data_IF_984627119455
#
_entry.id   IF_984627119455
#
_cell.length_a   1.000
_cell.length_b   1.000
_cell.length_c   1.000
_cell.angle_alpha   90.00
_cell.angle_beta   90.00
_cell.angle_gamma   90.00
#
_symmetry.space_group_name_H-M   'P 1'
#
loop_
_entity.id
_entity.type
_entity.pdbx_description
1 polymer ?
#
# COMPACT_ATOMS: atom_id res chain seq x y z
N UNK A 1 -53.45 29.74 -2.47
CA UNK A 1 -51.91 30.45 -1.93
C UNK A 1 -51.28 28.87 -0.63
N UNK A 2 -52.82 28.93 0.31
CA UNK A 2 -52.05 27.38 1.43
C UNK A 2 -51.49 26.45 0.92
N UNK A 3 -52.21 25.81 -0.65
CA UNK A 3 -51.69 24.82 -0.71
C UNK A 3 -50.22 24.43 -1.49
N UNK A 4 -50.23 25.70 -2.40
CA UNK A 4 -48.58 25.67 -3.14
C UNK A 4 -47.82 26.12 -2.00
N UNK A 5 -47.85 26.54 -0.53
CA UNK A 5 -46.65 27.15 0.47
C UNK A 5 -46.63 25.85 0.87
N UNK A 6 -47.71 24.37 1.18
CA UNK A 6 -47.06 22.78 1.69
C UNK A 6 -46.73 22.34 0.59
N UNK A 7 -46.64 22.94 -0.72
CA UNK A 7 -45.75 21.71 -1.91
C UNK A 7 -44.62 22.00 -2.03
N UNK A 8 -44.10 23.35 -1.17
CA UNK A 8 -43.00 23.90 -1.74
C UNK A 8 -42.37 23.89 -0.55
N UNK A 9 -42.45 23.70 0.82
CA UNK A 9 -42.45 22.85 2.36
C UNK A 9 -42.14 21.71 2.08
N UNK A 10 -42.41 20.81 1.37
CA UNK A 10 -42.33 19.34 0.59
C UNK A 10 -41.64 19.03 -0.08
N UNK A 11 -41.23 19.88 -0.98
CA UNK A 11 -39.94 19.58 -2.00
C UNK A 11 -38.95 20.05 -1.42
N UNK A 12 -38.61 21.31 -0.37
CA UNK A 12 -37.65 21.82 0.55
C UNK A 12 -37.02 20.55 1.41
N UNK A 13 -38.13 19.71 2.07
CA UNK A 13 -37.85 18.83 2.74
C UNK A 13 -37.36 17.66 2.28
N UNK A 14 -37.94 17.32 0.77
CA UNK A 14 -36.68 16.09 0.07
C UNK A 14 -35.71 16.79 -0.51
N UNK A 15 -35.68 17.74 -0.95
CA UNK A 15 -34.37 18.14 -1.32
C UNK A 15 -32.94 17.70 -0.63
N UNK A 16 -33.22 18.15 0.85
CA UNK A 16 -32.54 18.55 1.97
C UNK A 16 -32.43 16.85 2.67
N UNK A 17 -33.15 15.68 1.97
CA UNK A 17 -32.74 14.44 2.27
C UNK A 17 -31.63 13.94 1.21
N UNK A 18 -31.79 14.49 0.13
CA UNK A 18 -30.82 13.53 -0.64
C UNK A 18 -28.94 13.93 -0.38
N UNK A 19 -28.53 14.83 -0.07
CA UNK A 19 -27.63 15.75 0.28
C UNK A 19 -26.75 15.15 1.60
N UNK A 20 -27.35 14.22 1.93
CA UNK A 20 -26.99 13.17 3.23
C UNK A 20 -26.07 12.08 2.78
N UNK A 21 -26.02 11.59 1.94
CA UNK A 21 -24.92 10.09 1.47
C UNK A 21 -23.18 10.73 0.48
N UNK A 22 -23.21 11.75 0.77
CA UNK A 22 -21.92 12.06 0.95
C UNK A 22 -20.88 12.75 1.76
N UNK A 23 -21.16 12.63 2.94
CA UNK A 23 -20.97 13.03 4.61
C UNK A 23 -19.74 11.55 5.12
N UNK A 24 -20.31 10.49 4.45
CA UNK A 24 -19.68 9.33 5.37
C UNK A 24 -18.06 8.91 4.61
N UNK A 25 -18.25 9.10 3.44
CA UNK A 25 -16.43 8.92 3.15
C UNK A 25 -15.73 10.29 3.29
N UNK A 26 -15.98 11.43 4.29
CA UNK A 26 -15.00 12.15 4.90
C UNK A 26 -14.05 12.16 5.89
N UNK A 27 -14.93 10.63 6.73
CA UNK A 27 -14.26 10.27 7.89
C UNK A 27 -14.12 9.13 7.99
N UNK A 28 -13.01 8.36 8.57
CA UNK A 28 -12.32 7.08 9.00
C UNK A 28 -13.37 6.11 9.97
N UNK A 29 -13.58 5.11 9.77
CA UNK A 29 -14.66 4.71 11.03
C UNK A 29 -13.66 4.17 11.58
N UNK A 30 -13.43 4.48 13.29
CA UNK A 30 -13.10 3.64 14.34
C UNK A 30 -14.28 2.54 15.23
N UNK A 31 -13.81 1.88 15.58
CA UNK A 31 -14.25 0.90 16.37
C UNK A 31 -13.86 0.34 17.35
N UNK A 32 -14.49 0.70 18.51
CA UNK A 32 -13.73 -0.56 19.90
C UNK A 32 -14.48 -1.79 20.10
N UNK A 33 -13.38 -2.96 20.25
CA UNK A 33 -14.05 -4.33 20.25
C UNK A 33 -13.73 -5.04 21.35
N UNK A 34 -13.82 -6.06 21.56
CA UNK A 34 -13.19 -6.90 22.54
C UNK A 34 -13.67 -8.22 21.80
N UNK A 35 -12.02 -9.03 22.07
CA UNK A 35 -11.98 -10.11 21.06
C UNK A 35 -12.13 -11.26 22.62
N UNK A 36 -13.12 -12.61 23.24
CA UNK A 36 -12.79 -13.28 24.15
C UNK A 36 -12.20 -14.66 23.55
N UNK A 37 -10.77 -14.76 23.90
CA UNK A 37 -9.96 -15.41 23.91
C UNK A 37 -9.52 -16.54 24.29
N UNK A 38 -9.71 -18.06 23.90
CA UNK A 38 -9.31 -19.22 24.85
C UNK A 38 -8.13 -19.49 24.75
N UNK A 39 -7.24 -19.09 23.72
CA UNK A 39 -6.18 -19.38 23.81
C UNK A 39 -5.44 -18.32 24.95
N UNK A 40 -5.79 -17.12 25.42
CA UNK A 40 -5.43 -16.40 26.33
C UNK A 40 -6.19 -16.51 28.13
N UNK A 41 -7.23 -17.05 27.65
CA UNK A 41 -8.30 -17.36 28.53
C UNK A 41 -9.07 -16.24 29.47
N UNK A 42 -8.86 -15.11 28.71
CA UNK A 42 -9.10 -13.58 28.39
C UNK A 42 -9.80 -12.76 27.78
N UNK A 43 -10.51 -11.34 27.98
CA UNK A 43 -11.08 -10.55 26.89
C UNK A 43 -9.52 -10.17 26.63
N UNK A 44 -9.76 -9.61 25.53
CA UNK A 44 -8.47 -8.85 24.94
C UNK A 44 -9.38 -7.57 23.96
N UNK A 45 -9.11 -6.05 24.67
CA UNK A 45 -9.59 -5.06 23.94
C UNK A 45 -9.02 -4.90 22.49
N UNK A 46 -9.37 -4.65 21.09
CA UNK A 46 -8.87 -4.30 20.28
C UNK A 46 -9.97 -2.83 19.40
N UNK A 47 -8.83 -1.71 19.09
CA UNK A 47 -9.39 -0.93 18.03
C UNK A 47 -9.34 -1.35 16.92
N UNK A 48 -10.20 -1.00 15.44
CA UNK A 48 -10.40 -1.45 14.48
C UNK A 48 -10.62 0.32 13.35
N UNK A 49 -10.11 0.49 12.41
CA UNK A 49 -10.17 1.36 11.76
C UNK A 49 -10.00 1.20 10.32
N UNK A 50 -11.27 1.18 9.58
CA UNK A 50 -11.64 0.65 8.51
C UNK A 50 -11.19 1.87 7.60
N UNK A 51 -10.96 1.08 6.09
CA UNK A 51 -10.69 2.14 4.76
C UNK A 51 -11.77 3.39 4.41
N UNK A 52 -11.18 4.23 4.17
CA UNK A 52 -12.27 5.55 4.21
C UNK A 52 -13.33 4.69 2.87
N UNK A 53 -13.02 4.38 1.90
CA UNK A 53 -13.73 3.61 0.34
C UNK A 53 -14.88 2.28 0.79
N UNK A 54 -14.38 1.83 2.45
CA UNK A 54 -14.86 0.60 2.69
C UNK A 54 -16.29 0.23 2.49
N UNK A 55 -17.26 0.84 2.50
CA UNK A 55 -18.97 0.91 2.88
C UNK A 55 -19.12 1.61 1.30
N UNK A 56 -18.62 2.26 0.43
CA UNK A 56 -18.56 2.71 -0.75
C UNK A 56 -18.20 1.12 -1.53
N UNK A 57 -17.32 0.47 -1.45
CA UNK A 57 -16.59 -0.85 -2.46
C UNK A 57 -16.75 -1.75 -1.57
N UNK A 58 -18.17 -2.11 -1.56
CA UNK A 58 -18.69 -3.51 -0.87
C UNK A 58 -18.28 -4.93 -1.48
N UNK A 59 -16.84 -5.03 -2.78
CA UNK A 59 -16.50 -6.03 -3.18
C UNK A 59 -15.60 -6.33 -3.00
N UNK A 60 -14.58 -4.87 -2.80
CA UNK A 60 -13.27 -4.82 -2.38
C UNK A 60 -12.89 -4.97 -1.05
N UNK A 61 -11.32 -6.04 -1.13
CA UNK A 61 -10.98 -6.55 -0.10
C UNK A 61 -9.85 -5.83 0.15
N UNK A 62 -9.45 -5.36 1.52
CA UNK A 62 -8.23 -4.59 2.09
C UNK A 62 -7.10 -5.03 2.65
N UNK A 63 -5.88 -5.45 2.96
CA UNK A 63 -4.76 -5.42 3.25
C UNK A 63 -5.17 -5.30 5.08
N UNK A 64 -5.07 -6.55 5.69
CA UNK A 64 -5.05 -6.56 7.12
C UNK A 64 -3.76 -6.13 7.92
N UNK A 65 -3.47 -4.93 8.24
CA UNK A 65 -2.22 -4.42 9.46
C UNK A 65 -2.90 -4.60 11.01
N UNK A 66 -2.07 -5.62 11.65
CA UNK A 66 -2.38 -5.75 12.98
C UNK A 66 -1.16 -4.92 13.03
N UNK A 67 -1.52 -3.85 14.50
CA UNK A 67 -1.09 -3.28 15.54
C UNK A 67 -0.49 -3.72 16.56
N UNK A 68 0.62 -3.96 17.18
CA UNK A 68 0.87 -4.82 18.97
C UNK A 68 0.77 -3.02 19.44
N UNK A 69 0.78 -3.14 20.62
CA UNK A 69 0.85 -2.62 21.20
C UNK A 69 -0.18 -0.82 21.17
N UNK A 70 -1.35 -1.51 20.82
CA UNK A 70 -2.57 -0.74 20.38
C UNK A 70 -3.04 0.38 21.07
N UNK A 71 -2.61 0.59 22.34
CA UNK A 71 -2.93 1.56 23.62
C UNK A 71 -2.11 3.04 23.24
N UNK A 72 -0.57 2.29 22.86
CA UNK A 72 -0.21 4.08 22.09
C UNK A 72 0.50 4.40 20.54
N UNK A 73 0.44 2.38 19.87
CA UNK A 73 1.02 2.50 18.37
C UNK A 73 -0.19 2.95 17.71
N UNK A 74 -1.01 2.66 18.14
CA UNK A 74 -2.71 2.45 17.15
C UNK A 74 -2.44 4.16 16.43
N UNK A 75 -2.82 4.54 16.91
CA UNK A 75 -2.97 6.48 16.66
C UNK A 75 -1.94 6.93 15.62
N UNK A 76 -0.86 6.62 15.81
CA UNK A 76 0.45 6.98 14.97
C UNK A 76 0.35 6.19 13.64
N UNK A 77 -0.41 4.81 14.05
CA UNK A 77 -0.12 3.85 12.59
C UNK A 77 -1.22 4.63 11.79
N UNK A 78 -2.45 4.55 12.28
CA UNK A 78 -4.07 4.65 11.86
C UNK A 78 -3.98 5.92 10.83
N UNK A 79 -3.28 7.07 11.74
CA UNK A 79 -3.00 8.57 10.90
C UNK A 79 -2.58 8.37 9.56
N UNK A 80 -0.94 7.61 10.30
CA UNK A 80 -0.09 7.30 9.22
C UNK A 80 -0.77 7.07 7.25
N UNK A 81 -1.31 5.69 8.02
CA UNK A 81 -2.31 5.19 7.12
C UNK A 81 -3.00 5.85 6.26
N UNK A 82 -3.41 6.56 6.98
CA UNK A 82 -4.65 6.97 6.46
C UNK A 82 -4.47 8.35 5.33
N UNK A 83 -3.28 9.03 6.40
CA UNK A 83 -2.88 10.03 5.02
C UNK A 83 -2.22 9.72 4.18
N UNK A 84 -1.42 8.83 4.05
CA UNK A 84 -0.61 7.92 3.06
C UNK A 84 -1.32 7.55 1.83
N UNK A 85 -2.56 6.41 2.55
CA UNK A 85 -3.46 5.83 1.34
C UNK A 85 -4.30 7.24 0.53
N UNK A 86 -4.74 8.49 1.39
CA UNK A 86 -5.63 9.37 0.86
C UNK A 86 -4.83 9.94 -0.30
N UNK A 87 -3.60 9.92 -0.47
CA UNK A 87 -3.02 10.77 -1.89
C UNK A 87 -2.16 9.38 -2.61
N UNK A 88 -2.53 7.89 -2.32
CA UNK A 88 -1.80 7.11 -3.03
C UNK A 88 -0.83 6.34 -3.10
N UNK A 89 -0.36 6.77 -1.94
CA UNK A 89 1.27 5.91 -1.67
C UNK A 89 1.05 4.60 -1.00
N UNK A 90 0.47 4.32 -0.69
CA UNK A 90 0.00 2.74 -0.53
C UNK A 90 -1.44 2.75 -0.43
N UNK A 91 -2.00 1.07 -0.60
CA UNK A 91 -3.04 0.78 -0.55
C UNK A 91 -4.53 1.07 0.73
N UNK A 92 -5.44 1.52 0.96
CA UNK A 92 -6.17 1.71 1.94
C UNK A 92 -6.26 0.28 2.66
N UNK A 93 -5.91 0.53 4.49
CA UNK A 93 -5.67 -1.17 4.95
C UNK A 93 -6.83 -1.00 6.35
N UNK A 94 -7.38 -1.82 6.19
CA UNK A 94 -8.27 -2.13 7.64
C UNK A 94 -6.86 -2.67 8.87
N UNK A 95 -6.86 -1.71 9.70
CA UNK A 95 -6.18 -1.36 10.80
C UNK A 95 -6.39 -2.02 11.86
N UNK A 96 -5.95 -2.53 12.64
CA UNK A 96 -6.18 -3.63 14.02
C UNK A 96 -5.91 -3.12 15.14
N UNK A 97 -5.09 -2.47 16.13
CA UNK A 97 -4.70 -2.05 17.30
C UNK A 97 -4.97 -3.11 18.62
N UNK A 98 -4.51 -4.35 18.79
CA UNK A 98 -4.36 -4.90 19.54
C UNK A 98 -4.07 -4.16 21.47
N UNK A 99 -4.63 -4.25 22.43
CA UNK A 99 -3.93 -3.42 23.57
C UNK A 99 -3.65 -4.30 24.46
N UNK A 100 -1.94 -3.98 25.04
CA UNK A 100 -1.36 -4.97 25.34
C UNK A 100 -1.13 -4.38 26.80
N UNK A 101 -1.31 -2.58 27.33
CA UNK A 101 -0.94 -1.88 28.48
C UNK A 101 -0.40 -2.98 29.50
N UNK A 102 -1.67 -3.54 29.94
CA UNK A 102 -0.90 -4.45 30.86
C UNK A 102 -0.39 -5.70 31.25
N UNK A 103 -0.59 -6.53 30.06
CA UNK A 103 -0.43 -7.90 29.08
C UNK A 103 0.92 -7.46 28.55
N UNK A 104 1.24 -6.98 28.19
CA UNK A 104 2.43 -6.20 27.44
C UNK A 104 3.61 -7.42 27.42
N UNK A 105 4.30 -7.38 28.69
CA UNK A 105 5.72 -8.53 28.87
C UNK A 105 4.87 -9.72 29.28
N UNK A 106 3.80 -10.46 29.51
CA UNK A 106 3.29 -11.68 29.39
C UNK A 106 3.22 -12.12 27.74
N UNK A 107 2.51 -10.68 26.93
CA UNK A 107 2.38 -11.40 25.65
C UNK A 107 3.99 -11.26 24.78
N UNK A 108 4.86 -10.42 25.03
CA UNK A 108 5.98 -10.41 24.24
C UNK A 108 7.13 -11.19 25.04
N UNK A 109 6.78 -11.47 26.01
CA UNK A 109 8.26 -12.12 26.85
C UNK A 109 8.69 -12.94 26.27
N UNK A 110 10.14 -13.24 26.21
CA UNK A 110 10.68 -13.72 25.51
C UNK A 110 11.14 -15.23 25.91
N UNK A 111 11.73 -15.23 24.78
CA UNK A 111 12.42 -17.04 24.78
C UNK A 111 12.71 -17.83 25.77
N UNK A 112 12.34 -18.62 26.19
CA UNK A 112 13.19 -19.35 27.37
C UNK A 112 14.52 -19.84 27.13
N UNK A 113 15.55 -19.66 27.50
CA UNK A 113 16.86 -19.54 27.76
C UNK A 113 17.53 -20.39 27.12
N UNK A 114 17.62 -21.51 27.21
CA UNK A 114 17.74 -22.93 26.70
C UNK A 114 17.35 -23.10 25.44
N UNK A 115 16.21 -23.29 25.85
CA UNK A 115 15.28 -23.69 24.25
C UNK A 115 15.36 -22.73 22.79
N UNK A 116 15.33 -21.13 23.22
CA UNK A 116 15.00 -20.02 22.47
C UNK A 116 13.63 -20.44 21.79
N UNK A 117 12.90 -21.03 22.21
CA UNK A 117 11.78 -20.75 21.66
C UNK A 117 10.68 -20.21 23.06
N UNK A 118 9.69 -19.46 22.39
CA UNK A 118 8.50 -18.79 23.10
C UNK A 118 8.05 -19.20 23.93
N UNK A 119 8.52 -18.89 25.44
CA UNK A 119 7.46 -19.31 26.77
C UNK A 119 5.99 -19.71 26.69
N UNK A 120 5.48 -20.46 27.19
CA UNK A 120 3.73 -20.65 27.29
C UNK A 120 3.07 -19.37 26.83
N UNK A 121 3.10 -18.27 27.47
CA UNK A 121 2.23 -17.20 27.61
C UNK A 121 2.50 -16.11 26.08
N UNK A 122 3.76 -16.34 25.71
CA UNK A 122 4.16 -16.03 24.57
C UNK A 122 3.61 -16.66 23.26
N UNK A 123 3.14 -18.11 23.57
CA UNK A 123 3.19 -18.78 22.12
C UNK A 123 1.54 -18.67 22.46
N UNK A 124 1.11 -18.49 23.53
CA UNK A 124 -0.98 -18.34 23.59
C UNK A 124 -0.64 -17.08 22.68
N UNK A 125 -0.28 -16.28 22.98
CA UNK A 125 -0.40 -14.83 22.10
C UNK A 125 -0.08 -14.56 21.28
N UNK A 126 1.00 -16.01 20.37
CA UNK A 126 0.95 -16.29 18.93
C UNK A 126 -0.22 -16.80 18.40
N UNK A 127 -1.23 -18.15 19.36
CA UNK A 127 -1.96 -18.59 18.53
C UNK A 127 -3.12 -17.68 18.62
N UNK A 128 -3.24 -16.82 19.72
CA UNK A 128 -4.45 -16.05 19.76
C UNK A 128 -4.34 -15.58 18.17
N UNK A 129 -3.51 -14.51 17.38
CA UNK A 129 -3.75 -13.84 16.66
C UNK A 129 -3.56 -14.52 15.89
N UNK A 130 -2.47 -15.65 15.47
CA UNK A 130 -3.27 -16.60 14.43
C UNK A 130 -4.51 -17.78 13.63
N UNK A 131 -5.04 -18.25 15.19
CA UNK A 131 -5.96 -19.20 15.36
C UNK A 131 -7.55 -18.20 15.94
N UNK A 132 -7.31 -17.01 16.03
CA UNK A 132 -8.73 -16.17 16.74
C UNK A 132 -8.94 -14.86 16.28
N UNK A 133 -7.74 -14.07 16.12
CA UNK A 133 -7.90 -12.46 15.32
C UNK A 133 -7.93 -12.78 13.98
N UNK A 134 -7.15 -13.78 13.48
CA UNK A 134 -6.78 -13.38 11.83
C UNK A 134 -8.37 -14.10 11.24
N UNK A 135 -9.00 -15.47 11.86
CA UNK A 135 -9.70 -15.72 11.60
C UNK A 135 -11.09 -14.88 11.38
N UNK A 136 -11.07 -14.13 13.06
CA UNK A 136 -12.44 -13.11 13.29
C UNK A 136 -12.48 -11.97 11.88
N UNK A 137 -10.86 -11.69 11.50
CA UNK A 137 -11.46 -10.48 10.98
C UNK A 137 -11.80 -11.36 9.47
N UNK A 138 -10.85 -12.30 8.76
CA UNK A 138 -11.02 -13.18 7.88
C UNK A 138 -12.69 -13.54 7.71
N UNK A 139 -13.70 -13.40 8.36
CA UNK A 139 -15.16 -13.99 8.78
C UNK A 139 -16.04 -12.69 8.92
N UNK A 140 -15.56 -11.59 9.09
CA UNK A 140 -16.43 -10.88 9.34
C UNK A 140 -16.15 -9.52 8.72
N UNK A 141 -14.67 -9.16 7.88
CA UNK A 141 -14.67 -8.04 7.37
C UNK A 141 -14.03 -8.69 6.16
N UNK A 142 -13.81 -7.44 5.10
CA UNK A 142 -13.54 -8.01 3.74
C UNK A 142 -11.62 -7.77 3.73
N UNK A 143 -11.28 -8.97 4.21
CA UNK A 143 -9.37 -8.42 4.29
C UNK A 143 -8.80 -9.09 3.20
N UNK A 144 -8.30 -9.05 2.49
CA UNK A 144 -7.50 -9.57 1.29
C UNK A 144 -6.67 -10.76 2.07
N UNK A 145 -5.11 -11.53 1.33
CA UNK A 145 -4.49 -12.27 1.46
C UNK A 145 -3.07 -11.33 2.02
N UNK A 146 -2.81 -10.14 1.66
CA UNK A 146 -1.55 -9.65 2.07
C UNK A 146 -2.07 -8.74 3.64
N UNK A 147 -0.97 -9.55 4.57
CA UNK A 147 -1.18 -8.79 6.42
C UNK A 147 0.00 -8.56 6.41
N UNK A 148 0.20 -7.42 7.58
CA UNK A 148 1.19 -6.39 8.03
C UNK A 148 1.30 -6.78 9.61
N UNK A 149 2.18 -7.05 9.96
CA UNK A 149 2.27 -6.81 11.82
C UNK A 149 3.48 -5.96 11.68
N UNK A 150 3.09 -5.06 13.17
CA UNK A 150 3.66 -4.22 13.27
C UNK A 150 4.04 -3.78 14.98
N UNK A 151 5.71 -3.94 15.34
CA UNK A 151 5.34 -3.83 16.57
C UNK A 151 6.77 -3.11 16.91
N UNK A 152 7.20 -2.68 18.43
CA UNK A 152 8.11 -1.89 18.98
C UNK A 152 8.93 -2.59 19.79
N UNK A 153 9.88 -2.37 20.30
CA UNK A 153 10.82 -3.14 21.18
C UNK A 153 10.56 -4.21 20.95
N UNK A 154 10.02 -4.94 22.18
CA UNK A 154 9.50 -6.27 22.90
C UNK A 154 8.28 -6.51 21.59
N UNK A 155 7.70 -6.23 21.44
CA UNK A 155 6.56 -6.51 20.52
C UNK A 155 7.14 -6.59 18.80
N UNK A 156 8.04 -5.69 18.59
CA UNK A 156 8.80 -5.74 17.61
C UNK A 156 9.39 -7.47 17.15
N UNK A 157 10.47 -7.57 18.09
CA UNK A 157 11.08 -8.95 18.60
C UNK A 157 10.11 -9.31 18.51
N UNK A 158 8.82 -9.20 18.91
CA UNK A 158 7.82 -10.76 18.91
C UNK A 158 7.19 -11.15 17.07
N UNK A 159 7.15 -9.91 16.91
CA UNK A 159 6.55 -9.49 15.34
C UNK A 159 7.39 -10.35 14.53
N UNK A 160 8.83 -10.68 14.63
CA UNK A 160 9.79 -11.39 13.73
C UNK A 160 9.65 -12.80 14.24
N UNK A 161 9.37 -13.13 15.10
CA UNK A 161 8.74 -15.23 14.74
C UNK A 161 7.56 -15.03 13.84
N UNK A 162 7.19 -14.32 13.70
CA UNK A 162 6.03 -14.71 12.43
C UNK A 162 6.90 -15.36 11.16
N UNK A 163 8.38 -14.32 11.02
CA UNK A 163 9.31 -14.81 9.95
C UNK A 163 10.23 -16.05 10.26
N UNK A 164 10.22 -16.53 11.10
CA UNK A 164 10.74 -18.18 11.36
C UNK A 164 10.05 -19.09 10.77
N UNK A 165 8.17 -19.23 10.25
CA UNK A 165 7.51 -19.97 9.99
C UNK A 165 7.78 -20.46 8.40
N UNK A 166 7.70 -21.79 8.19
CA UNK A 166 8.01 -21.73 6.78
C UNK A 166 6.76 -21.31 5.46
N UNK A 167 5.15 -21.36 6.19
CA UNK A 167 4.55 -20.53 5.69
C UNK A 167 3.74 -19.28 6.50
N UNK A 168 4.93 -18.23 6.25
CA UNK A 168 4.75 -17.01 7.42
C UNK A 168 2.51 -16.68 7.10
N UNK A 169 2.15 -16.05 7.82
CA UNK A 169 0.51 -15.83 8.22
C UNK A 169 1.09 -13.92 7.99
N UNK A 170 1.73 -13.55 7.86
CA UNK A 170 2.30 -12.13 7.80
C UNK A 170 2.88 -12.34 6.30
N UNK A 171 2.86 -11.24 5.58
CA UNK A 171 3.69 -10.92 4.59
C UNK A 171 4.73 -10.00 4.63
N UNK A 172 4.44 -8.86 5.36
CA UNK A 172 4.81 -7.83 6.00
C UNK A 172 5.25 -7.78 7.06
N UNK A 173 6.27 -7.57 7.98
CA UNK A 173 6.88 -7.33 9.50
C UNK A 173 7.38 -5.76 9.33
N UNK A 174 6.80 -4.83 10.31
CA UNK A 174 7.49 -4.01 10.65
C UNK A 174 8.28 -3.86 11.76
N UNK A 175 9.43 -3.65 12.37
CA UNK A 175 10.27 -3.87 13.23
C UNK A 175 10.59 -2.91 13.30
N UNK A 176 10.41 -2.02 14.42
CA UNK A 176 10.59 -0.82 15.53
C UNK A 176 11.36 -0.57 16.11
N UNK A 177 12.53 -0.54 16.40
CA UNK A 177 13.83 -0.62 17.06
C UNK A 177 13.88 -1.71 18.22
N UNK A 178 14.06 -2.90 17.24
CA UNK A 178 13.14 -4.47 18.53
C UNK A 178 14.34 -4.92 19.31
N UNK A 179 13.99 -5.14 20.29
CA UNK A 179 14.83 -5.91 21.77
C UNK A 179 15.37 -7.11 21.56
N UNK A 180 16.21 -7.45 20.14
CA UNK A 180 16.18 -8.70 20.07
C UNK A 180 16.54 -9.87 20.98
N UNK A 181 15.69 -10.82 21.37
CA UNK A 181 16.30 -12.53 21.51
C UNK A 181 17.45 -13.00 21.25
N UNK A 182 18.17 -13.47 21.99
CA UNK A 182 19.45 -14.21 21.97
C UNK A 182 18.99 -15.14 20.57
N UNK A 183 20.05 -15.01 19.68
CA UNK A 183 20.05 -15.57 18.25
C UNK A 183 19.19 -15.49 16.87
N UNK A 184 18.11 -14.23 17.61
CA UNK A 184 17.05 -13.86 16.77
C UNK A 184 17.24 -13.62 15.53
N UNK A 185 19.04 -12.60 15.28
CA UNK A 185 19.69 -11.83 14.09
C UNK A 185 20.19 -13.07 13.06
N UNK A 186 20.75 -14.16 13.61
CA UNK A 186 20.43 -16.09 13.17
C UNK A 186 19.99 -16.44 12.43
N UNK A 187 18.65 -16.53 13.16
CA UNK A 187 17.75 -17.45 12.84
C UNK A 187 16.74 -16.30 11.59
N UNK A 188 16.44 -15.39 11.87
CA UNK A 188 15.88 -13.86 10.51
C UNK A 188 16.82 -14.50 9.39
N UNK A 189 18.35 -14.10 9.53
CA UNK A 189 19.05 -14.35 8.50
C UNK A 189 19.31 -15.75 7.23
N UNK A 190 18.72 -16.53 8.18
CA UNK A 190 18.85 -18.48 7.76
C UNK A 190 17.92 -18.33 7.12
N UNK A 191 16.32 -17.75 8.18
CA UNK A 191 15.27 -17.96 7.56
C UNK A 191 14.61 -17.00 5.70
N UNK A 192 14.71 -15.84 6.32
CA UNK A 192 14.70 -14.82 4.98
C UNK A 192 15.89 -15.56 3.50
N UNK A 193 16.68 -15.58 4.09
CA UNK A 193 18.06 -16.16 2.52
C UNK A 193 17.16 -17.40 1.95
N UNK A 194 16.47 -18.11 2.61
CA UNK A 194 16.13 -19.29 2.01
C UNK A 194 14.11 -19.53 2.01
N UNK A 195 13.79 -18.20 2.32
CA UNK A 195 12.22 -17.72 1.81
C UNK A 195 11.79 -18.39 0.74
N UNK A 196 10.73 -19.29 0.16
CA UNK A 196 10.08 -19.14 -0.71
C UNK A 196 8.78 -18.31 -0.49
N UNK A 197 8.18 -17.64 0.34
CA UNK A 197 7.38 -16.92 0.30
C UNK A 197 7.95 -15.48 0.45
N UNK A 198 6.77 -14.83 -0.58
CA UNK A 198 7.15 -12.61 -0.96
C UNK A 198 7.12 -12.65 0.62
N UNK A 199 8.04 -12.00 0.83
CA UNK A 199 8.03 -11.30 2.33
C UNK A 199 8.59 -10.03 2.20
N UNK A 200 7.81 -8.84 2.94
CA UNK A 200 8.72 -7.80 3.08
C UNK A 200 9.35 -7.83 4.53
N UNK A 201 10.40 -7.31 4.96
CA UNK A 201 10.93 -7.04 6.19
C UNK A 201 11.31 -5.39 6.16
N UNK A 202 10.34 -4.43 6.83
CA UNK A 202 11.30 -3.19 7.77
C UNK A 202 11.91 -2.93 8.28
N UNK A 203 13.09 -3.23 9.57
CA UNK A 203 13.80 -2.89 10.23
C UNK A 203 13.96 -1.41 10.43
N UNK A 204 13.54 -1.17 11.59
CA UNK A 204 13.94 1.00 11.95
C UNK A 204 14.39 0.60 13.26
N UNK A 205 15.45 1.55 13.42
CA UNK A 205 16.38 1.88 15.08
C UNK A 205 17.31 3.47 14.27
N UNK A 206 17.81 3.44 15.12
CA UNK A 206 18.34 5.02 15.46
C UNK A 206 20.20 4.92 15.75
N UNK A 207 20.84 5.91 15.89
CA UNK A 207 22.17 5.82 16.49
C UNK A 207 22.32 6.77 18.13
N UNK A 208 20.59 7.14 17.89
CA UNK A 208 20.79 7.47 19.82
C UNK A 208 19.95 6.63 20.30
N UNK A 209 19.47 5.18 20.03
CA UNK A 209 18.57 4.25 20.78
C UNK A 209 19.27 4.20 21.96
N UNK A 210 18.90 2.68 22.54
CA UNK A 210 19.35 2.16 23.53
C UNK A 210 20.43 1.42 22.84
N UNK A 211 22.58 1.60 23.41
CA UNK A 211 23.05 0.97 22.60
C UNK A 211 23.22 -0.59 22.27
N UNK A 212 22.30 -1.35 23.15
CA UNK A 212 22.22 -2.77 22.36
C UNK A 212 21.25 -3.07 21.55
N UNK A 213 20.48 -2.60 21.23
CA UNK A 213 18.97 -2.47 20.67
C UNK A 213 19.69 -1.71 19.35
N UNK A 214 20.59 -0.58 19.22
CA UNK A 214 21.25 0.09 17.74
C UNK A 214 22.20 -0.92 17.49
N UNK A 215 22.94 -2.03 18.42
CA UNK A 215 23.98 -2.64 17.61
C UNK A 215 23.15 -3.49 17.20
N UNK A 216 22.54 -4.42 18.06
CA UNK A 216 21.57 -6.08 17.15
C UNK A 216 21.63 -5.47 15.83
N UNK A 217 20.70 -4.03 15.56
CA UNK A 217 19.87 -3.70 14.55
C UNK A 217 20.67 -3.91 13.40
N UNK A 218 21.87 -2.93 14.07
CA UNK A 218 22.68 -3.05 13.01
C UNK A 218 23.86 -3.83 11.87
N UNK A 219 23.71 -5.08 13.33
CA UNK A 219 24.48 -6.44 13.06
C UNK A 219 22.96 -7.24 11.66
N UNK A 220 22.23 -7.40 12.15
CA UNK A 220 21.06 -7.68 11.42
C UNK A 220 20.53 -7.21 10.20
N UNK A 221 21.13 -5.76 9.99
CA UNK A 221 20.90 -4.99 8.66
C UNK A 221 22.14 -5.63 7.50
N UNK A 222 23.43 -5.48 8.51
CA UNK A 222 24.58 -5.94 7.62
C UNK A 222 24.61 -7.26 6.58
N UNK A 223 24.02 -8.43 8.20
CA UNK A 223 23.53 -9.50 7.37
C UNK A 223 22.51 -9.45 6.38
N UNK A 224 21.27 -8.86 6.22
CA UNK A 224 20.56 -8.52 5.44
C UNK A 224 20.57 -8.40 4.13
N UNK A 225 21.27 -7.10 4.44
CA UNK A 225 21.52 -6.63 2.92
C UNK A 225 22.51 -7.18 1.93
N UNK A 226 23.21 -8.51 2.82
CA UNK A 226 23.85 -9.58 1.90
C UNK A 226 23.19 -10.67 0.89
N UNK A 227 21.72 -10.37 1.51
CA UNK A 227 21.05 -11.58 0.99
C UNK A 227 20.22 -11.24 -0.12
N UNK A 228 20.71 -11.96 -1.18
CA UNK A 228 20.18 -12.45 -2.56
C UNK A 228 18.97 -13.48 -2.65
N UNK A 229 17.72 -12.79 -2.55
CA UNK A 229 16.25 -13.78 -2.35
C UNK A 229 15.46 -12.60 -3.19
N UNK A 230 15.00 -13.32 -4.45
CA UNK A 230 13.75 -12.69 -4.93
C UNK A 230 12.67 -12.43 -4.32
N UNK A 231 12.51 -13.27 -3.68
CA UNK A 231 11.51 -13.37 -2.75
C UNK A 231 11.17 -12.24 -1.17
N UNK A 232 12.27 -11.82 -1.14
CA UNK A 232 12.74 -10.92 0.28
C UNK A 232 12.64 -9.58 -0.37
N UNK A 233 11.85 -8.46 0.06
CA UNK A 233 12.00 -7.19 0.06
C UNK A 233 12.40 -6.74 1.68
N UNK A 234 13.67 -6.47 1.49
CA UNK A 234 13.95 -5.70 3.04
C UNK A 234 14.40 -4.57 2.44
N UNK A 235 13.77 -3.51 3.68
CA UNK A 235 14.90 -2.48 3.92
C UNK A 235 14.92 -1.73 5.02
N UNK A 236 15.84 -0.75 5.62
CA UNK A 236 16.47 -0.56 6.70
C UNK A 236 16.63 0.43 7.13
N UNK A 237 15.65 1.65 7.90
CA UNK A 237 15.63 3.07 8.00
C UNK A 237 16.40 3.33 9.49
N UNK A 238 17.39 3.65 9.14
CA UNK A 238 18.47 4.60 10.51
C UNK A 238 18.74 5.63 10.27
N UNK A 239 18.03 6.33 11.82
CA UNK A 239 17.79 7.47 11.74
C UNK A 239 18.96 8.21 13.04
N UNK A 240 19.35 9.10 12.89
CA UNK A 240 20.62 9.94 13.74
C UNK A 240 20.43 10.57 15.00
N UNK A 241 19.49 11.21 15.08
CA UNK A 241 19.14 12.03 16.00
C UNK A 241 18.54 11.81 17.07
N UNK A 242 17.35 10.88 16.64
CA UNK A 242 16.18 10.21 17.51
C UNK A 242 16.06 9.39 18.62
N UNK A 243 16.15 9.89 19.65
CA UNK A 243 15.94 8.77 20.76
C UNK A 243 15.28 7.73 20.50
N UNK A 244 14.86 6.90 21.39
CA UNK A 244 14.10 5.49 21.61
C UNK A 244 12.59 5.76 21.41
N UNK A 245 12.21 6.90 22.53
CA UNK A 245 10.59 6.93 22.25
C UNK A 245 9.61 7.96 21.10
N UNK A 246 10.44 8.69 20.59
CA UNK A 246 10.81 9.43 19.76
C UNK A 246 10.50 9.03 18.45
N UNK A 247 11.41 8.00 18.04
CA UNK A 247 11.33 7.56 17.15
C UNK A 247 10.62 6.94 16.52
N UNK A 248 9.49 6.40 17.06
CA UNK A 248 8.43 5.59 16.38
C UNK A 248 7.59 6.61 15.66
N UNK A 249 7.45 8.25 16.26
CA UNK A 249 6.65 9.35 15.64
C UNK A 249 7.22 9.47 14.16
N UNK A 250 8.47 8.86 14.00
CA UNK A 250 9.16 9.14 12.68
C UNK A 250 9.14 8.04 11.86
N UNK A 251 9.85 7.03 12.48
CA UNK A 251 9.95 5.74 11.86
C UNK A 251 8.48 5.22 11.31
N UNK A 252 7.42 5.16 11.98
CA UNK A 252 6.20 4.31 11.62
C UNK A 252 5.58 4.82 9.89
N UNK A 253 5.41 6.32 10.08
CA UNK A 253 5.18 6.56 8.33
C UNK A 253 6.26 6.04 7.67
N UNK A 254 7.52 6.48 7.92
CA UNK A 254 8.40 6.17 7.04
C UNK A 254 8.59 4.42 6.44
N UNK A 255 8.75 3.69 7.25
CA UNK A 255 8.49 2.38 8.13
C UNK A 255 7.26 1.46 6.82
N UNK A 256 5.88 2.19 6.78
CA UNK A 256 4.63 1.93 6.28
C UNK A 256 4.54 2.64 4.44
N UNK A 257 5.45 3.26 4.21
CA UNK A 257 5.62 3.58 2.82
C UNK A 257 6.76 2.82 2.15
N UNK A 258 7.71 2.21 3.09
CA UNK A 258 8.95 1.46 2.80
C UNK A 258 7.86 0.20 2.36
N UNK A 259 7.40 -0.43 3.03
CA UNK A 259 6.87 -1.71 3.21
C UNK A 259 5.78 -1.59 1.70
N UNK A 260 5.36 -0.37 1.38
CA UNK A 260 4.13 -0.50 0.21
C UNK A 260 5.18 0.58 -1.14
N UNK A 261 6.21 0.35 -0.97
CA UNK A 261 6.90 1.27 -1.93
C UNK A 261 7.19 0.84 -3.39
N UNK A 262 6.51 -0.48 -4.00
CA UNK A 262 6.29 -1.04 -5.09
C UNK A 262 4.79 -0.11 -5.73
N UNK A 263 3.98 -0.14 -4.56
CA UNK A 263 2.32 0.50 -4.92
C UNK A 263 2.46 1.85 -5.20
N UNK A 264 3.18 2.55 -5.18
CA UNK A 264 3.43 4.11 -5.10
C UNK A 264 3.35 4.58 -6.39
N UNK A 265 3.02 5.63 -7.36
CA UNK A 265 3.54 5.73 -8.82
C UNK A 265 4.63 6.09 -8.89
N UNK A 266 5.28 5.61 -10.31
CA UNK A 266 6.40 6.01 -10.80
C UNK A 266 6.67 7.54 -10.41
N UNK A 267 7.92 7.49 -9.34
CA UNK A 267 8.15 8.67 -8.99
C UNK A 267 9.76 9.01 -10.05
N UNK A 268 10.19 10.81 -9.33
CA UNK A 268 11.20 11.02 -10.39
C UNK A 268 12.69 10.29 -10.49
N UNK A 269 12.34 9.58 -9.25
CA UNK A 269 14.13 8.75 -9.05
C UNK A 269 14.25 7.47 -9.54
N UNK A 270 12.64 6.77 -9.51
CA UNK A 270 12.26 5.57 -10.15
C UNK A 270 12.57 6.07 -11.49
N UNK A 271 12.23 6.92 -12.41
CA UNK A 271 12.13 7.79 -13.88
C UNK A 271 13.88 7.53 -14.11
N UNK A 272 14.54 8.06 -13.34
CA UNK A 272 15.89 8.68 -13.65
C UNK A 272 16.66 7.73 -13.37
N UNK A 273 16.36 6.99 -13.00
CA UNK A 273 17.73 5.22 -12.50
C UNK A 273 16.96 4.58 -13.43
N UNK A 274 15.98 3.84 -13.40
CA UNK A 274 14.87 2.76 -14.10
C UNK A 274 14.71 2.94 -15.51
N UNK A 275 13.73 4.29 -16.04
CA UNK A 275 13.10 4.33 -17.25
C UNK A 275 13.61 4.55 -17.86
N UNK A 276 14.57 5.77 -17.72
CA UNK A 276 15.92 6.60 -19.31
C UNK A 276 16.71 5.52 -19.09
N UNK A 277 16.84 4.51 -18.59
CA UNK A 277 18.12 3.49 -18.90
C UNK A 277 17.46 1.76 -19.52
N UNK A 278 16.07 2.17 -19.55
CA UNK A 278 15.65 0.91 -20.20
C UNK A 278 15.95 -0.26 -21.21
N UNK A 279 16.40 -1.30 -20.80
CA UNK A 279 17.23 -2.46 -22.07
C UNK A 279 15.64 -2.89 -22.56
N UNK A 280 14.60 -3.06 -21.93
CA UNK A 280 13.18 -3.73 -22.12
C UNK A 280 12.17 -3.05 -22.61
N UNK A 281 11.77 -3.37 -23.28
CA UNK A 281 9.94 -2.41 -24.16
C UNK A 281 9.60 -1.84 -22.68
N UNK A 282 9.18 -0.13 -22.44
CA UNK A 282 8.84 0.49 -21.61
C UNK A 282 7.39 0.24 -20.96
N UNK A 283 6.31 -0.95 -21.93
CA UNK A 283 5.32 -1.40 -22.00
C UNK A 283 4.92 -2.64 -21.06
N UNK A 284 6.02 -3.62 -21.31
CA UNK A 284 6.65 -4.54 -20.63
C UNK A 284 7.23 -4.54 -19.50
N UNK A 285 7.88 -3.34 -19.01
CA UNK A 285 8.59 -2.70 -17.71
C UNK A 285 6.91 -2.39 -16.96
N UNK A 286 6.41 -1.63 -17.46
CA UNK A 286 4.79 -1.15 -17.13
C UNK A 286 3.96 -2.46 -16.35
N UNK A 287 4.28 -3.24 -17.37
CA UNK A 287 3.04 -4.39 -17.53
C UNK A 287 3.65 -5.19 -15.76
N UNK A 288 5.08 -5.22 -16.04
CA UNK A 288 5.71 -6.47 -15.34
C UNK A 288 5.84 -5.66 -13.99
N UNK A 289 5.59 -3.96 -13.53
CA UNK A 289 5.62 -3.74 -11.97
C UNK A 289 4.83 -3.78 -12.11
N UNK A 290 3.44 -3.80 -12.59
CA UNK A 290 1.52 -3.79 -11.90
C UNK A 290 1.50 -5.36 -11.95
N UNK A 291 2.27 -6.08 -12.44
CA UNK A 291 2.25 -7.82 -11.82
C UNK A 291 3.00 -7.91 -10.41
N UNK A 292 4.17 -7.17 -10.28
CA UNK A 292 4.99 -7.12 -8.67
C UNK A 292 4.31 -6.77 -7.98
N UNK A 293 3.12 -5.81 -8.12
CA UNK A 293 2.38 -4.98 -7.11
C UNK A 293 1.20 -6.20 -6.70
N UNK A 294 0.59 -6.89 -7.94
CA UNK A 294 -0.43 -8.19 -7.17
C UNK A 294 0.13 -8.93 -6.74
N UNK A 295 1.78 -9.32 -7.27
CA UNK A 295 1.99 -10.79 -6.80
C UNK A 295 2.85 -10.46 -5.30
N UNK A 296 3.04 -9.15 -4.55
CA UNK A 296 3.28 -9.15 -3.46
C UNK A 296 2.46 -8.51 -2.68
N UNK A 297 1.11 -7.67 -2.81
CA UNK A 297 0.08 -6.99 -2.19
C UNK A 297 -1.13 -7.89 -1.96
N UNK A 298 -1.43 -8.75 -2.99
CA UNK A 298 -2.81 -9.22 -3.55
C UNK A 298 -3.71 -8.25 -4.21
N UNK A 299 -3.43 -7.36 -4.25
CA UNK A 299 -4.12 -6.40 -4.73
C UNK A 299 -4.39 -6.08 -6.45
N UNK A 300 -5.33 -6.16 -7.27
CA UNK A 300 -5.15 -5.80 -8.55
C UNK A 300 -5.52 -3.99 -8.66
N UNK A 301 -4.20 -3.53 -8.69
CA UNK A 301 -4.15 -2.36 -8.70
C UNK A 301 -4.61 -1.71 -10.37
N UNK A 302 -4.89 -0.70 -11.00
CA UNK A 302 -5.13 -0.26 -12.44
C UNK A 302 -3.63 0.41 -12.74
N UNK A 303 -3.33 0.77 -13.48
CA UNK A 303 -2.53 1.38 -13.77
C UNK A 303 -2.44 2.64 -14.14
N UNK A 304 -1.64 4.09 -13.59
CA UNK A 304 -1.97 5.32 -13.27
C UNK A 304 -2.33 5.68 -14.22
N UNK A 305 -2.61 7.20 -14.31
CA UNK A 305 -2.16 8.28 -15.03
C UNK A 305 -0.73 8.53 -15.23
N UNK A 306 -0.03 8.53 -13.99
CA UNK A 306 0.93 9.21 -13.93
C UNK A 306 1.88 8.17 -14.43
N UNK A 307 1.60 6.95 -14.11
CA UNK A 307 2.70 5.82 -14.82
C UNK A 307 2.53 5.51 -16.22
N UNK A 308 0.94 5.90 -16.66
CA UNK A 308 1.08 6.09 -18.37
C UNK A 308 1.99 7.20 -19.15
N UNK A 309 1.71 8.63 -18.15
CA UNK A 309 2.32 9.55 -18.55
C UNK A 309 3.75 9.85 -18.59
N UNK A 310 4.40 9.29 -17.25
CA UNK A 310 5.79 8.59 -17.51
C UNK A 310 6.37 7.69 -18.45
N UNK A 311 5.43 6.71 -18.78
CA UNK A 311 6.09 6.12 -20.18
C UNK A 311 5.69 6.49 -21.03
N UNK A 312 4.92 7.36 -21.42
CA UNK A 312 5.20 8.84 -22.61
C UNK A 312 6.21 10.05 -22.65
N UNK A 313 6.35 10.14 -21.67
CA UNK A 313 7.70 11.04 -21.73
C UNK A 313 9.05 10.26 -21.60
N UNK A 314 9.05 9.12 -21.88
CA UNK A 314 10.30 8.22 -22.03
C UNK A 314 10.37 7.92 -23.56
N UNK A 315 8.96 7.54 -23.96
CA UNK A 315 8.55 7.55 -25.91
C UNK A 315 9.13 8.47 -26.46
N UNK A 316 8.58 10.25 -26.07
CA UNK A 316 9.10 11.23 -26.73
C UNK A 316 10.40 11.70 -26.36
N UNK A 317 11.40 11.25 -25.56
CA UNK A 317 12.87 11.52 -24.96
C UNK A 317 13.50 10.63 -26.16
N UNK A 318 13.12 9.89 -26.47
CA UNK A 318 13.74 8.87 -26.96
C UNK A 318 13.19 8.57 -28.64
N UNK A 319 12.43 9.65 -28.75
CA UNK A 319 11.65 9.02 -30.47
C UNK A 319 10.76 7.95 -30.97
N UNK A 320 10.94 7.48 -30.18
CA UNK A 320 10.04 5.56 -29.74
C UNK A 320 8.72 5.46 -30.21
N UNK A 321 8.30 6.15 -31.04
CA UNK A 321 6.89 6.49 -31.24
C UNK A 321 6.22 4.95 -31.85
N UNK A 322 6.23 4.27 -32.16
CA UNK A 322 5.78 2.63 -32.63
C UNK A 322 5.58 2.37 -31.16
N UNK A 323 5.88 2.59 -29.72
CA UNK A 323 5.26 2.15 -28.61
C UNK A 323 3.74 2.75 -28.28
N UNK A 324 3.42 4.04 -29.10
CA UNK A 324 2.74 3.90 -29.03
C UNK A 324 1.25 3.42 -29.17
N UNK A 325 1.37 3.03 -29.99
CA UNK A 325 0.53 1.34 -29.96
C UNK A 325 0.29 0.91 -29.47
N UNK A 326 1.58 0.27 -28.63
CA UNK A 326 0.88 -0.77 -27.56
C UNK A 326 0.60 0.00 -26.25
N UNK A 327 0.88 1.07 -26.01
CA UNK A 327 0.03 1.82 -24.96
C UNK A 327 -1.14 2.20 -25.14
N UNK A 328 -1.32 2.58 -26.22
CA UNK A 328 -2.85 2.47 -26.67
C UNK A 328 -3.78 1.51 -26.70
N UNK A 329 -2.83 0.37 -26.67
CA UNK A 329 -3.80 -1.29 -26.52
C UNK A 329 -4.09 -1.28 -25.09
N UNK A 330 -2.71 -0.85 -24.34
CA UNK A 330 -3.12 -1.26 -23.14
C UNK A 330 -3.75 -0.38 -22.36
N UNK A 331 -3.33 1.30 -22.74
CA UNK A 331 -4.77 1.98 -22.33
C UNK A 331 -6.31 1.81 -22.76
N UNK A 332 -6.30 1.47 -23.78
CA UNK A 332 -8.11 0.13 -23.76
C UNK A 332 -8.37 -1.00 -22.75
N UNK A 333 -6.91 -1.51 -22.41
CA UNK A 333 -7.39 -2.96 -20.87
C UNK A 333 -8.07 -1.65 -20.37
N UNK A 334 -6.76 -1.26 -19.62
CA UNK A 334 -6.73 -0.46 -18.25
C UNK A 334 -8.17 0.81 -18.30
N UNK A 335 -8.33 1.36 -19.25
CA UNK A 335 -9.53 2.38 -19.14
C UNK A 335 -10.20 2.14 -20.36
N UNK A 336 -11.25 1.30 -20.40
CA UNK A 336 -12.01 1.34 -21.21
C UNK A 336 -13.29 2.54 -21.48
N UNK A 337 -13.28 2.40 -23.08
CA UNK A 337 -14.76 3.48 -22.95
C UNK A 337 -14.31 4.98 -22.63
N UNK A 338 -12.55 5.12 -22.29
CA UNK A 338 -12.27 6.82 -22.22
C UNK A 338 -11.89 7.18 -23.51
N UNK A 339 -11.09 8.45 -23.55
CA UNK A 339 -10.30 9.19 -24.54
C UNK A 339 -9.00 8.96 -24.47
N UNK A 340 -8.32 8.13 -23.43
CA UNK A 340 -6.61 7.36 -23.09
C UNK A 340 -6.33 6.72 -24.52
N UNK A 341 -6.92 5.61 -24.70
CA UNK A 341 -6.55 5.13 -25.98
C UNK A 341 -6.67 5.61 -27.03
N UNK A 342 -8.03 6.37 -27.53
CA UNK A 342 -7.81 6.81 -28.80
C UNK A 342 -6.69 8.39 -28.74
N UNK A 343 -5.96 9.04 -27.31
CA UNK A 343 -5.27 9.90 -27.61
C UNK A 343 -3.94 9.10 -27.67
N UNK A 344 -3.72 7.90 -27.06
CA UNK A 344 -2.24 7.43 -27.47
C UNK A 344 -2.21 6.70 -29.13
N UNK A 345 -3.21 6.22 -29.21
CA UNK A 345 -3.74 5.83 -31.27
C UNK A 345 -3.32 7.02 -31.93
N UNK A 346 -4.23 8.16 -31.69
CA UNK A 346 -3.90 9.55 -32.55
C UNK A 346 -1.94 9.52 -32.75
N UNK A 347 -1.66 9.61 -31.53
CA UNK A 347 0.27 10.01 -31.63
C UNK A 347 0.97 9.16 -32.38
N UNK A 348 0.67 7.98 -32.39
CA UNK A 348 0.95 6.89 -32.92
C UNK A 348 0.82 7.14 -34.56
N UNK A 349 -0.53 7.23 -35.13
CA UNK A 349 -0.66 8.04 -36.09
C UNK A 349 -0.38 9.14 -36.63
N UNK A 350 0.06 9.96 -35.67
CA UNK A 350 0.34 11.16 -36.00
C UNK A 350 1.91 11.27 -36.31
N UNK A 351 2.85 10.60 -35.38
CA UNK A 351 4.51 10.62 -35.76
C UNK A 351 4.81 9.43 -36.83
N UNK A 352 3.93 8.26 -37.12
CA UNK A 352 4.08 7.37 -37.73
C UNK A 352 3.63 7.76 -39.61
N UNK A 353 3.42 9.41 -40.08
CA UNK A 353 3.39 10.19 -41.32
C UNK A 353 1.71 10.06 -41.44
N UNK A 354 0.85 9.70 -40.81
CA UNK A 354 -0.64 10.26 -41.49
C UNK A 354 -1.56 10.76 -40.05
N UNK A 355 -1.24 12.35 -40.42
CA UNK A 355 -2.01 13.03 -39.72
C UNK A 355 -3.02 13.35 -39.93
N UNK A 356 -3.82 13.32 -40.99
CA UNK A 356 -4.81 13.82 -41.26
C UNK A 356 -5.60 12.28 -40.63
N UNK A 357 -5.43 11.23 -40.21
CA UNK A 357 -5.97 10.10 -39.55
C UNK A 357 -5.63 10.26 -38.49
N UNK A 358 -4.74 10.86 -37.63
CA UNK A 358 -4.60 11.19 -36.80
C UNK A 358 -5.80 12.28 -36.02
N UNK A 359 -6.22 13.11 -36.69
CA UNK A 359 -6.70 14.57 -36.34
C UNK A 359 -8.45 14.12 -36.22
N UNK A 360 -8.72 12.53 -37.16
CA UNK A 360 -9.77 12.22 -37.22
C UNK A 360 -10.43 11.05 -35.86
N UNK A 361 -8.96 10.32 -35.48
CA UNK A 361 -9.18 9.81 -34.35
C UNK A 361 -8.83 10.70 -32.96
N UNK A 362 -8.53 11.89 -32.89
CA UNK A 362 -8.83 12.77 -31.99
C UNK A 362 -10.36 13.20 -32.08
N UNK A 363 -10.52 13.89 -33.04
CA UNK A 363 -11.95 14.13 -32.84
C UNK A 363 -13.20 13.01 -32.63
N UNK A 364 -13.14 11.81 -33.11
CA UNK A 364 -13.39 10.53 -32.64
C UNK A 364 -14.00 10.68 -31.52
N UNK A 365 -12.76 10.58 -30.23
CA UNK A 365 -12.66 10.70 -29.23
C UNK A 365 -14.12 11.60 -28.01
N UNK A 366 -14.29 12.45 -28.93
CA UNK A 366 -15.16 13.71 -28.15
C UNK A 366 -16.34 12.71 -27.47
N UNK A 367 -17.06 12.11 -28.06
CA UNK A 367 -18.00 11.24 -27.36
C UNK A 367 -18.06 10.45 -25.90
N UNK A 368 -16.55 10.22 -25.92
CA UNK A 368 -15.85 9.25 -24.90
C UNK A 368 -15.36 10.13 -23.51
N UNK A 369 -15.50 8.98 -22.52
CA UNK A 369 -15.10 9.24 -21.02
C UNK A 369 -13.64 10.12 -20.94
N UNK A 370 -13.82 11.31 -20.60
CA UNK A 370 -12.58 11.84 -19.82
C UNK A 370 -11.74 11.08 -18.40
N UNK A 371 -10.30 11.38 -18.87
CA UNK A 371 -9.46 10.35 -17.57
C UNK A 371 -8.66 11.89 -16.82
N UNK A 372 -8.26 11.74 -16.03
CA UNK A 372 -7.37 12.43 -14.97
C UNK A 372 -6.24 12.95 -15.63
N UNK A 373 -6.26 14.08 -15.84
CA UNK A 373 -5.24 14.96 -16.58
C UNK A 373 -5.04 14.99 -18.01
N UNK A 374 -6.18 14.39 -18.74
CA UNK A 374 -6.57 14.30 -19.95
C UNK A 374 -7.81 14.69 -20.68
N UNK A 375 -7.78 15.79 -21.29
CA UNK A 375 -9.61 16.32 -21.64
C UNK A 375 -10.17 16.38 -22.89
N UNK A 376 -11.10 16.34 -23.22
CA UNK A 376 -11.66 16.29 -24.50
C UNK A 376 -11.17 17.74 -25.43
N UNK A 377 -11.00 18.71 -25.01
CA UNK A 377 -10.35 19.92 -25.28
C UNK A 377 -9.28 19.71 -25.52
N UNK A 378 -8.33 19.51 -25.17
CA UNK A 378 -6.99 18.69 -25.45
C UNK A 378 -6.69 17.90 -26.50
N UNK A 379 -7.65 17.42 -26.84
CA UNK A 379 -7.67 15.96 -27.84
C UNK A 379 -8.38 17.03 -29.14
N UNK A 380 -9.07 18.01 -29.17
CA UNK A 380 -9.72 18.91 -30.01
C UNK A 380 -8.63 20.16 -30.44
N UNK A 381 -8.07 20.43 -29.49
CA UNK A 381 -6.58 21.35 -29.81
C UNK A 381 -5.66 20.68 -30.47
N UNK A 382 -4.86 19.60 -30.34
CA UNK A 382 -4.44 18.55 -31.11
C UNK A 382 -4.90 18.20 -32.60
N UNK A 383 -6.29 18.07 -32.72
CA UNK A 383 -6.96 18.19 -33.55
C UNK A 383 -7.03 19.03 -34.87
N UNK A 384 -7.05 20.41 -34.43
CA UNK A 384 -7.46 21.67 -35.12
C UNK A 384 -5.58 22.21 -35.19
N UNK A 385 -4.55 21.77 -34.20
CA UNK A 385 -3.17 21.80 -34.63
C UNK A 385 -3.46 21.27 -36.23
N UNK A 386 -3.32 19.98 -36.26
CA UNK A 386 -2.96 19.45 -37.12
C UNK A 386 -3.42 20.21 -38.82
N UNK A 387 -5.11 20.38 -38.50
CA UNK A 387 -5.61 20.96 -39.59
C UNK A 387 -4.93 21.77 -40.21
N UNK A 388 -4.48 22.73 -38.89
CA UNK A 388 -4.07 24.00 -39.64
C UNK A 388 -2.38 24.09 -39.92
N UNK A 389 -1.71 23.08 -39.78
CA UNK A 389 -0.45 22.73 -40.18
C UNK A 389 0.01 22.26 -41.16
N UNK A 390 -1.42 21.45 -41.57
CA UNK A 390 -1.70 20.74 -43.31
C UNK A 390 -2.67 21.48 -43.78
N UNK A 391 -3.43 22.10 -44.01
CA UNK A 391 -4.67 23.22 -44.79
C UNK A 391 -5.29 21.81 -45.19
N UNK A 392 -5.73 20.88 -44.08
CA UNK A 392 -6.76 20.12 -44.45
C UNK A 392 -8.07 20.62 -44.33
#
# INVERSE_FOLDING_TARGET
MKKYILNILIFILFTSLSNSQNLDSLYVSRINDTILSKYLNEKRSIEIQLPRSYEANPDKKYPLMIVLDGDYMFNIVAGSVDYLSYWGDIPENLIVGINQKDTRFKDSSVLDNITHTPITSTASFYDFIVNEVIPYFSKNYRISKFRVILGQERTANFANFFLLKKNPVFQAVISISPKMSKNMNSYLSENLSKTNSKIIYTLSSSKKDFESIYKNVSELKNSLDSINNKNLKFESLIFDEENHYILPSLSVPKSIRSTYSMYSDIDKIEYDSIISNLEISPIDYLTNRYQLIKDFYDEDKTISMNDFMAIEEYIEENEFFDFYNDLSQLAKQEYPGTILPSYYRGRFIEETGDPKKAMYIYRSAYNMKEVKGLTKEYLLELANRIEEDFNY
#
